data_IF_129981717885
#
_entry.id   IF_129981717885
#
_cell.length_a   1.000
_cell.length_b   1.000
_cell.length_c   1.000
_cell.angle_alpha   90.00
_cell.angle_beta   90.00
_cell.angle_gamma   90.00
#
_symmetry.space_group_name_H-M   'P 1'
#
loop_
_entity.id
_entity.type
_entity.pdbx_description
1 polymer ?
#
# COMPACT_ATOMS: atom_id res chain seq x y z
N UNK A 1 -8.13 -45.30 -27.71
CA UNK A 1 -7.41 -44.20 -28.29
C UNK A 1 -7.78 -43.11 -27.19
N UNK A 2 -6.82 -43.10 -26.07
CA UNK A 2 -7.15 -42.10 -25.26
C UNK A 2 -6.85 -40.30 -25.46
N UNK A 3 -7.37 -39.17 -25.20
CA UNK A 3 -6.92 -37.90 -25.53
C UNK A 3 -6.30 -37.61 -24.22
N UNK A 4 -4.73 -37.28 -25.26
CA UNK A 4 -3.80 -37.20 -24.32
C UNK A 4 -4.40 -35.49 -23.86
N UNK A 5 -3.61 -35.23 -22.11
CA UNK A 5 -4.13 -34.22 -21.38
C UNK A 5 -3.94 -33.00 -21.97
N UNK A 6 -4.41 -31.89 -21.99
CA UNK A 6 -4.15 -30.74 -21.99
C UNK A 6 -3.44 -30.13 -20.95
N UNK A 7 -2.17 -29.74 -21.24
CA UNK A 7 -0.82 -29.24 -19.60
C UNK A 7 -1.44 -27.58 -20.08
N UNK A 8 -2.52 -27.20 -19.32
CA UNK A 8 -2.82 -25.72 -19.28
C UNK A 8 -1.79 -24.55 -18.74
N UNK A 9 -1.04 -24.20 -19.08
CA UNK A 9 0.39 -23.54 -18.92
C UNK A 9 -0.37 -22.62 -17.85
N UNK A 10 0.09 -22.35 -16.80
CA UNK A 10 0.08 -22.22 -15.29
C UNK A 10 0.22 -21.08 -15.57
N UNK A 11 -0.76 -19.53 -16.00
CA UNK A 11 -0.47 -17.87 -16.18
C UNK A 11 -0.69 -17.59 -15.14
N UNK A 12 0.00 -16.58 -14.64
CA UNK A 12 0.20 -15.56 -13.37
C UNK A 12 -1.51 -15.14 -13.36
N UNK A 13 -2.03 -15.42 -12.09
CA UNK A 13 -3.48 -15.58 -11.92
C UNK A 13 -3.64 -13.43 -11.79
N UNK A 14 -3.85 -12.50 -11.71
CA UNK A 14 -4.66 -11.31 -11.98
C UNK A 14 -5.32 -11.01 -10.92
N UNK A 15 -4.67 -10.53 -9.74
CA UNK A 15 -5.41 -9.58 -8.66
C UNK A 15 -6.08 -8.55 -9.24
N UNK A 16 -7.84 -8.60 -8.96
CA UNK A 16 -8.23 -7.79 -9.53
C UNK A 16 -9.44 -6.76 -8.22
N UNK A 17 -9.29 -5.69 -8.48
CA UNK A 17 -9.45 -4.86 -7.11
C UNK A 17 -10.95 -4.49 -7.32
N UNK A 18 -11.38 -4.54 -8.64
CA UNK A 18 -13.31 -3.87 -9.14
C UNK A 18 -14.07 -4.86 -7.82
N UNK A 19 -14.04 -5.60 -7.77
CA UNK A 19 -14.84 -6.49 -6.63
C UNK A 19 -14.69 -6.21 -5.61
N UNK A 20 -13.33 -6.38 -4.63
CA UNK A 20 -12.76 -5.59 -3.68
C UNK A 20 -13.66 -4.20 -3.05
N UNK A 21 -13.19 -3.41 -4.23
CA UNK A 21 -13.46 -1.97 -3.91
C UNK A 21 -14.89 -2.32 -4.01
N UNK A 22 -15.81 -3.52 -4.34
CA UNK A 22 -17.62 -2.88 -4.54
C UNK A 22 -17.77 -3.25 -3.20
N UNK A 23 -16.92 -4.19 -2.56
CA UNK A 23 -17.05 -4.79 -0.98
C UNK A 23 -17.11 -3.86 -0.15
N UNK A 24 -15.53 -3.25 0.04
CA UNK A 24 -15.29 -1.77 0.84
C UNK A 24 -16.55 -0.73 0.83
N UNK A 25 -16.87 -0.54 -0.47
CA UNK A 25 -17.58 0.52 -0.09
C UNK A 25 -19.02 0.40 0.43
N UNK A 26 -19.72 -0.97 0.34
CA UNK A 26 -20.47 -1.82 0.96
C UNK A 26 -20.68 -1.73 2.36
N UNK A 27 -19.15 -2.14 3.01
CA UNK A 27 -19.20 -2.14 4.04
C UNK A 27 -18.85 -0.64 4.83
N UNK A 28 -18.34 0.32 4.16
CA UNK A 28 -18.43 1.66 4.67
C UNK A 28 -19.68 2.24 4.71
N UNK A 29 -20.39 1.77 3.78
CA UNK A 29 -22.19 2.37 3.36
C UNK A 29 -22.99 1.73 5.15
N UNK A 30 -22.46 0.61 5.23
CA UNK A 30 -23.31 0.19 6.40
C UNK A 30 -22.38 0.71 7.80
N UNK A 31 -21.27 1.15 7.75
CA UNK A 31 -20.77 1.55 9.45
C UNK A 31 -21.27 2.94 9.34
N UNK A 32 -21.67 4.40 8.31
CA UNK A 32 -21.97 5.09 8.10
C UNK A 32 -23.31 5.12 8.76
N UNK A 33 -23.98 4.18 8.55
CA UNK A 33 -25.54 4.15 8.67
C UNK A 33 -25.37 4.02 10.49
N UNK A 34 -24.74 2.77 10.53
CA UNK A 34 -24.53 2.63 11.76
C UNK A 34 -24.02 4.02 12.91
N UNK A 35 -22.98 4.24 12.15
CA UNK A 35 -22.34 5.82 12.97
C UNK A 35 -23.48 7.05 13.02
N UNK A 36 -24.37 6.78 12.35
CA UNK A 36 -25.69 8.05 11.79
C UNK A 36 -26.24 7.51 12.75
N UNK A 37 -27.05 6.29 12.71
CA UNK A 37 -27.96 6.10 14.38
C UNK A 37 -27.16 6.23 15.63
N UNK A 38 -26.31 5.92 15.75
CA UNK A 38 -25.42 6.42 17.05
C UNK A 38 -25.28 7.67 17.30
N UNK A 39 -25.93 8.99 16.07
CA UNK A 39 -25.78 10.51 16.82
C UNK A 39 -24.45 11.28 16.01
N UNK A 40 -23.96 10.65 15.29
CA UNK A 40 -22.86 11.45 14.45
C UNK A 40 -22.79 10.73 13.14
N UNK A 41 -22.73 11.89 12.20
CA UNK A 41 -22.82 11.61 10.65
C UNK A 41 -21.44 12.22 10.67
N UNK A 42 -20.36 10.78 9.78
CA UNK A 42 -19.02 11.64 9.75
C UNK A 42 -18.59 12.18 7.92
N UNK A 43 -17.57 13.36 8.26
CA UNK A 43 -17.50 14.02 7.08
C UNK A 43 -16.27 14.26 6.46
N UNK A 44 -15.55 13.87 5.56
CA UNK A 44 -14.47 14.41 4.79
C UNK A 44 -14.38 15.12 4.03
N UNK A 45 -13.15 16.09 4.05
CA UNK A 45 -13.15 17.19 3.66
C UNK A 45 -11.58 16.98 2.47
N UNK A 46 -11.66 17.86 2.12
CA UNK A 46 -10.90 17.83 0.86
C UNK A 46 -10.12 18.86 -0.11
N UNK A 47 -9.38 19.10 0.86
CA UNK A 47 -8.34 20.45 0.03
C UNK A 47 -7.40 20.41 -0.95
N UNK A 48 -7.77 20.82 -2.00
CA UNK A 48 -6.73 21.03 -3.20
C UNK A 48 -6.71 22.54 -3.58
N UNK A 49 -5.50 23.04 -4.42
CA UNK A 49 -4.74 23.85 -4.92
C UNK A 49 -4.05 24.06 -6.09
N UNK A 50 -4.69 23.21 -6.73
CA UNK A 50 -4.69 22.93 -8.09
C UNK A 50 -5.26 22.86 -9.32
N UNK A 51 -5.65 23.45 -10.41
CA UNK A 51 -6.35 23.41 -11.52
C UNK A 51 -6.07 22.85 -12.38
N UNK A 52 -5.13 21.58 -11.84
CA UNK A 52 -4.68 20.57 -12.82
C UNK A 52 -5.60 19.56 -13.30
N UNK A 53 -6.37 19.03 -13.92
CA UNK A 53 -7.42 18.43 -14.62
C UNK A 53 -7.24 16.85 -14.29
N UNK A 54 -6.12 16.26 -13.87
CA UNK A 54 -5.73 15.05 -13.26
C UNK A 54 -6.24 15.31 -11.60
N UNK A 55 -5.48 16.07 -11.34
CA UNK A 55 -6.08 16.31 -9.58
C UNK A 55 -7.77 16.35 -9.18
N UNK A 56 -8.40 17.24 -10.50
CA UNK A 56 -9.93 17.70 -10.42
C UNK A 56 -10.98 16.22 -10.30
N UNK A 57 -9.87 15.43 -11.61
CA UNK A 57 -10.85 13.34 -11.96
C UNK A 57 -10.15 13.03 -10.37
N UNK A 58 -9.48 13.18 -9.79
CA UNK A 58 -9.32 12.70 -8.57
C UNK A 58 -9.82 13.34 -7.17
N UNK A 59 -10.31 14.48 -7.13
CA UNK A 59 -11.46 14.92 -5.82
C UNK A 59 -12.30 14.88 -6.48
N UNK A 60 -12.89 14.64 -7.95
CA UNK A 60 -14.11 13.90 -8.00
C UNK A 60 -14.54 12.44 -8.14
N UNK A 61 -13.55 11.80 -7.92
CA UNK A 61 -13.50 10.58 -7.72
C UNK A 61 -13.29 10.08 -5.73
N UNK A 62 -13.03 11.06 -5.26
CA UNK A 62 -13.48 11.22 -4.02
C UNK A 62 -14.47 11.45 -3.29
N UNK A 63 -15.09 12.99 -4.06
CA UNK A 63 -16.38 12.66 -3.86
C UNK A 63 -17.84 11.96 -3.96
N UNK A 64 -17.10 11.21 -5.42
CA UNK A 64 -18.46 10.40 -5.53
C UNK A 64 -18.24 9.07 -4.83
N UNK A 65 -17.22 8.43 -4.28
CA UNK A 65 -16.75 7.77 -3.09
C UNK A 65 -17.51 7.89 -1.69
N UNK A 66 -17.69 9.09 -1.58
CA UNK A 66 -17.91 9.33 0.06
C UNK A 66 -19.30 10.10 -0.23
N UNK A 67 -19.94 10.34 -1.44
CA UNK A 67 -21.72 10.17 -1.65
C UNK A 67 -21.90 9.19 -1.97
N UNK A 68 -21.29 7.77 -2.44
CA UNK A 68 -21.85 6.55 -2.48
C UNK A 68 -21.85 5.46 -1.16
N UNK A 69 -21.18 5.85 -0.33
CA UNK A 69 -20.66 5.60 1.23
C UNK A 69 -21.70 6.05 1.84
N UNK A 70 -22.35 7.25 1.33
CA UNK A 70 -23.04 8.08 2.73
C UNK A 70 -22.72 8.69 3.18
N UNK A 71 -21.09 9.48 3.16
CA UNK A 71 -20.55 10.47 4.12
C UNK A 71 -20.88 11.60 3.53
N UNK A 72 -20.67 12.64 4.74
CA UNK A 72 -20.86 14.12 4.54
C UNK A 72 -19.41 14.40 3.74
N UNK A 73 -19.00 15.02 2.70
CA UNK A 73 -17.95 15.72 1.98
C UNK A 73 -18.01 17.20 2.06
N UNK A 74 -16.46 17.78 1.87
CA UNK A 74 -17.11 19.20 1.33
C UNK A 74 -15.24 19.41 0.52
N UNK A 75 -15.37 20.00 -0.20
CA UNK A 75 -14.62 20.65 -1.31
C UNK A 75 -13.86 21.77 -0.84
N UNK A 76 -11.99 22.29 -0.31
CA UNK A 76 -11.78 23.52 -0.58
C UNK A 76 -11.43 23.83 -1.37
N UNK A 77 -10.98 24.94 -2.19
CA UNK A 77 -10.37 24.49 -3.12
C UNK A 77 -9.71 26.52 -2.90
N UNK A 78 -8.76 25.71 -2.88
CA UNK A 78 -7.49 27.37 -2.70
C UNK A 78 -6.84 27.89 -3.65
N UNK A 79 -6.96 27.37 -4.59
CA UNK A 79 -6.78 27.77 -6.20
C UNK A 79 -4.85 27.41 -6.29
N UNK A 80 -4.37 28.10 -7.61
CA UNK A 80 -2.79 27.07 -7.88
C UNK A 80 -1.78 28.38 -7.54
N UNK A 81 -2.48 29.57 -6.83
CA UNK A 81 -1.56 30.42 -6.31
C UNK A 81 -1.39 30.60 -4.46
N UNK A 82 -2.21 29.45 -4.24
CA UNK A 82 -2.22 29.25 -2.77
C UNK A 82 -0.97 29.64 -2.06
N UNK A 83 -0.52 29.64 -1.23
CA UNK A 83 0.72 29.71 -0.16
C UNK A 83 1.21 28.62 0.52
N UNK A 84 2.52 28.63 1.31
CA UNK A 84 2.05 27.46 2.42
C UNK A 84 1.56 27.75 3.11
N UNK A 85 1.59 29.19 3.75
CA UNK A 85 0.67 29.45 4.94
C UNK A 85 -0.67 29.39 4.80
N UNK A 86 -1.47 29.68 3.95
CA UNK A 86 -2.83 29.59 3.42
C UNK A 86 -3.08 28.24 3.18
N UNK A 87 -2.16 27.40 2.71
CA UNK A 87 -2.78 25.60 2.64
C UNK A 87 -2.48 25.39 4.18
N UNK A 88 -2.17 25.72 4.54
CA UNK A 88 -1.67 25.32 6.46
C UNK A 88 -2.91 25.56 6.78
N UNK A 89 -2.99 26.38 7.04
CA UNK A 89 -4.31 27.20 7.91
C UNK A 89 -5.64 26.56 7.42
N UNK A 90 -5.85 26.46 6.08
CA UNK A 90 -7.32 25.57 5.84
C UNK A 90 -7.03 24.57 6.43
N UNK A 91 -6.20 23.07 6.46
CA UNK A 91 -5.80 22.04 6.98
C UNK A 91 -5.99 22.42 8.61
N UNK A 92 -5.24 22.79 9.65
CA UNK A 92 -5.54 23.13 10.65
C UNK A 92 -6.85 23.43 10.93
N UNK A 93 -7.53 24.53 10.18
CA UNK A 93 -8.93 24.95 11.15
C UNK A 93 -10.03 23.35 10.16
N UNK A 94 -9.65 23.06 9.53
CA UNK A 94 -10.58 21.31 8.99
C UNK A 94 -10.11 20.36 9.86
N UNK A 95 -8.83 20.36 10.66
CA UNK A 95 -8.13 19.68 11.91
C UNK A 95 -8.86 19.58 12.95
N UNK A 96 -9.48 21.26 13.92
CA UNK A 96 -10.22 21.52 14.90
C UNK A 96 -11.53 21.67 14.56
N UNK A 97 -11.93 21.61 13.42
CA UNK A 97 -13.67 22.27 13.18
C UNK A 97 -14.21 20.31 13.51
N UNK A 98 -15.05 20.05 14.73
CA UNK A 98 -15.87 19.23 15.44
C UNK A 98 -16.44 18.30 14.41
N UNK A 99 -16.75 19.18 13.55
CA UNK A 99 -17.83 18.04 12.33
C UNK A 99 -16.64 17.31 11.38
N UNK A 100 -15.60 17.92 11.35
CA UNK A 100 -14.71 17.02 10.16
C UNK A 100 -14.23 16.00 10.97
N UNK A 101 -14.30 14.68 10.45
CA UNK A 101 -13.49 13.76 10.66
C UNK A 101 -12.21 12.99 10.02
N UNK A 102 -12.29 13.51 8.83
CA UNK A 102 -11.28 12.86 7.74
C UNK A 102 -10.52 14.40 6.85
N UNK A 103 -9.16 14.61 6.79
CA UNK A 103 -8.96 15.67 5.88
C UNK A 103 -7.88 15.16 5.11
N UNK A 104 -7.80 15.33 3.74
CA UNK A 104 -6.91 15.20 2.38
C UNK A 104 -6.33 15.91 2.16
N UNK A 105 -5.14 16.37 1.93
CA UNK A 105 -4.53 17.24 0.94
C UNK A 105 -3.94 16.72 -0.16
N UNK A 106 -4.79 17.13 -1.26
CA UNK A 106 -5.05 16.45 -2.50
C UNK A 106 -3.63 17.21 -3.49
N UNK A 107 -2.80 16.69 -3.79
CA UNK A 107 -1.33 16.82 -4.83
C UNK A 107 -1.42 16.51 -5.95
N UNK A 108 -1.35 17.38 -6.92
CA UNK A 108 0.02 18.31 -6.50
C UNK A 108 -0.25 19.42 -6.18
N UNK A 109 0.78 19.92 -5.56
CA UNK A 109 0.75 21.59 -4.48
C UNK A 109 1.49 22.25 -5.55
N UNK A 110 0.85 23.68 -5.42
CA UNK A 110 1.49 25.33 -6.18
C UNK A 110 2.73 24.77 -6.11
N UNK A 111 3.68 25.23 -7.26
CA UNK A 111 4.87 25.83 -7.10
C UNK A 111 5.37 26.70 -6.25
N UNK A 112 6.66 26.04 -5.37
CA UNK A 112 6.99 26.76 -3.96
C UNK A 112 6.33 26.78 -2.68
N UNK A 113 5.14 25.79 -2.73
CA UNK A 113 4.92 25.30 -1.22
C UNK A 113 5.54 23.77 -1.21
N UNK A 114 5.72 24.26 0.51
CA UNK A 114 6.41 22.59 1.01
C UNK A 114 5.88 21.84 1.38
N UNK A 115 5.26 20.57 1.03
CA UNK A 115 4.35 19.66 1.27
C UNK A 115 5.00 18.95 2.47
N UNK A 116 6.41 19.07 2.83
CA UNK A 116 7.07 18.34 3.87
C UNK A 116 6.78 19.59 5.64
N UNK A 117 6.61 20.93 4.99
CA UNK A 117 5.99 21.59 5.86
C UNK A 117 5.03 21.55 6.74
N UNK A 118 3.55 21.01 5.57
CA UNK A 118 2.52 20.70 5.44
C UNK A 118 2.27 19.51 6.40
N UNK A 119 3.49 18.64 6.25
CA UNK A 119 3.22 17.09 6.66
C UNK A 119 2.05 16.96 8.00
N UNK A 120 2.23 17.91 9.05
CA UNK A 120 1.97 17.70 10.40
C UNK A 120 0.59 18.77 10.81
N UNK A 121 0.63 19.64 9.70
CA UNK A 121 -0.66 20.32 9.58
C UNK A 121 -2.13 19.52 9.93
N UNK A 122 -2.71 18.40 9.20
CA UNK A 122 -3.62 17.57 9.60
C UNK A 122 -3.30 16.88 10.97
N UNK A 123 -3.89 17.25 11.99
CA UNK A 123 -3.48 15.91 12.87
C UNK A 123 -3.65 14.87 12.74
N UNK A 124 -2.70 14.07 13.25
CA UNK A 124 -2.80 12.36 12.73
C UNK A 124 -4.26 11.56 13.15
N UNK A 125 -4.75 11.72 13.79
CA UNK A 125 -6.26 11.12 13.78
C UNK A 125 -7.36 11.85 13.02
N UNK A 126 -6.94 12.56 12.38
CA UNK A 126 -7.77 12.94 11.04
C UNK A 126 -7.06 12.48 9.36
N UNK A 127 -5.73 12.40 10.02
CA UNK A 127 -4.67 13.00 8.39
C UNK A 127 -5.33 11.15 7.74
N UNK A 128 -6.67 11.09 7.34
CA UNK A 128 -7.11 9.74 6.71
C UNK A 128 -6.30 9.16 5.36
N UNK A 129 -5.25 9.93 4.56
CA UNK A 129 -4.58 9.43 3.97
C UNK A 129 -2.82 9.30 4.71
N UNK A 130 -2.79 9.24 5.66
CA UNK A 130 -1.56 8.44 6.48
C UNK A 130 -0.48 9.53 5.62
N UNK A 131 -0.35 10.90 5.61
CA UNK A 131 0.82 11.78 4.86
C UNK A 131 1.37 12.04 6.16
N UNK A 132 1.10 12.29 7.65
CA UNK A 132 1.64 12.39 8.80
C UNK A 132 2.82 11.43 9.57
N UNK A 133 3.76 12.40 9.60
CA UNK A 133 5.12 11.43 9.69
C UNK A 133 4.59 10.58 11.27
N UNK A 134 3.59 11.45 12.32
CA UNK A 134 3.50 10.63 13.21
C UNK A 134 2.32 9.05 12.65
N UNK A 135 1.81 9.26 11.72
CA UNK A 135 1.40 7.98 11.24
C UNK A 135 2.37 7.23 10.80
N UNK A 136 2.96 7.27 10.09
CA UNK A 136 4.46 6.19 10.01
C UNK A 136 5.15 6.30 11.00
N UNK A 137 5.54 6.60 12.17
CA UNK A 137 5.88 6.15 13.25
C UNK A 137 5.12 5.21 14.45
N UNK A 138 4.28 5.63 14.53
CA UNK A 138 3.09 4.51 14.65
C UNK A 138 2.84 3.26 14.19
N UNK A 139 2.80 3.38 13.12
CA UNK A 139 2.97 1.69 12.30
C UNK A 139 3.94 1.22 12.18
N UNK A 140 5.29 2.39 12.21
CA UNK A 140 6.73 1.37 12.79
C UNK A 140 6.76 0.89 14.11
N UNK A 141 5.70 1.25 15.37
CA UNK A 141 5.77 1.01 16.47
C UNK A 141 4.86 -0.13 16.63
N UNK A 142 4.01 -0.70 15.50
CA UNK A 142 2.61 -1.75 15.66
C UNK A 142 1.57 -0.88 16.56
N UNK A 143 1.62 0.03 16.66
CA UNK A 143 0.56 1.26 16.95
C UNK A 143 -0.51 1.76 15.69
N UNK A 144 -1.61 1.62 16.48
CA UNK A 144 -2.80 1.94 15.38
C UNK A 144 -2.24 3.69 15.08
N UNK A 145 -2.78 3.46 13.41
CA UNK A 145 -2.29 4.57 12.69
C UNK A 145 -3.05 4.81 11.61
N UNK A 146 -3.20 5.73 10.50
CA UNK A 146 -3.93 5.71 9.07
C UNK A 146 -2.03 5.34 8.41
N UNK A 147 -2.77 4.07 7.41
CA UNK A 147 -1.75 4.15 6.54
C UNK A 147 -2.28 4.74 5.55
N UNK A 148 -1.06 4.73 4.60
CA UNK A 148 -1.21 5.91 3.00
C UNK A 148 -2.37 4.50 2.08
N UNK A 149 -3.31 5.10 1.89
CA UNK A 149 -4.40 4.16 0.83
C UNK A 149 -3.69 3.46 0.42
N UNK A 150 -2.92 3.89 -1.03
CA UNK A 150 -2.09 2.89 -1.18
C UNK A 150 -1.74 1.88 -0.96
N UNK A 151 -0.32 1.90 0.43
CA UNK A 151 -0.06 0.93 0.75
C UNK A 151 -1.08 -0.12 1.56
N UNK A 152 -2.41 0.53 2.34
CA UNK A 152 -3.26 -0.33 2.43
C UNK A 152 -4.21 -0.93 1.44
N UNK A 153 -4.21 -0.21 0.00
CA UNK A 153 -4.62 -1.00 -0.93
C UNK A 153 -4.39 -2.54 -1.15
N UNK A 154 -2.55 -2.22 -1.43
CA UNK A 154 -2.25 -3.81 -1.61
C UNK A 154 -1.82 -4.85 -0.73
N UNK A 155 -2.18 -4.03 0.55
CA UNK A 155 -2.56 -5.28 1.97
C UNK A 155 -4.13 -5.69 2.25
N UNK A 156 -4.49 -5.18 1.44
CA UNK A 156 -5.95 -5.27 1.49
C UNK A 156 -6.49 -6.16 0.22
N UNK A 157 -5.73 -6.29 -0.80
CA UNK A 157 -5.64 -6.78 -2.12
C UNK A 157 -5.12 -8.12 -1.31
N UNK A 158 -4.46 -8.19 -0.62
CA UNK A 158 -3.65 -9.50 -0.84
C UNK A 158 -4.13 -10.57 0.25
N UNK A 159 -4.88 -9.94 1.68
CA UNK A 159 -5.57 -10.05 2.76
C UNK A 159 -7.09 -10.90 2.09
N UNK A 160 -7.86 -10.37 0.45
CA UNK A 160 -8.96 -10.37 0.13
C UNK A 160 -8.64 -11.71 -1.33
N UNK A 161 -7.70 -12.00 -1.72
CA UNK A 161 -6.95 -12.97 -2.30
C UNK A 161 -6.31 -14.62 -1.99
N UNK A 162 -6.31 -14.27 0.12
CA UNK A 162 -5.82 -14.84 1.08
C UNK A 162 -4.61 -15.13 0.81
N UNK A 163 -3.78 -14.29 -0.09
CA UNK A 163 -1.86 -14.88 -0.13
C UNK A 163 -1.52 -15.12 0.63
N UNK A 164 -0.74 -16.11 1.18
CA UNK A 164 0.20 -16.19 2.65
C UNK A 164 1.00 -15.52 2.73
N UNK A 165 1.01 -14.41 3.83
CA UNK A 165 1.68 -13.56 4.60
C UNK A 165 2.98 -13.85 5.48
N UNK A 166 2.65 -14.56 6.52
CA UNK A 166 3.14 -15.27 7.27
C UNK A 166 4.55 -16.13 7.47
N UNK A 167 5.65 -15.40 7.96
CA UNK A 167 6.77 -16.33 7.28
C UNK A 167 7.29 -15.93 5.94
N UNK A 168 6.65 -15.31 4.97
CA UNK A 168 7.03 -15.18 3.91
C UNK A 168 8.32 -14.02 3.71
N UNK A 169 9.12 -14.52 2.23
CA UNK A 169 10.00 -13.27 2.12
C UNK A 169 9.12 -12.39 0.90
N UNK A 170 8.92 -11.16 1.63
CA UNK A 170 8.23 -9.95 0.45
C UNK A 170 9.17 -8.91 0.63
N UNK A 171 9.78 -8.71 -0.54
CA UNK A 171 10.75 -7.83 -0.78
C UNK A 171 9.55 -6.45 -1.69
N UNK A 172 9.93 -5.19 -1.12
CA UNK A 172 9.51 -3.83 -1.57
C UNK A 172 9.93 -3.44 -2.18
N UNK A 173 9.85 -2.95 -3.44
CA UNK A 173 11.17 -1.95 -4.21
C UNK A 173 10.50 -0.70 -4.14
N UNK A 174 11.22 0.55 -3.51
CA UNK A 174 10.51 1.14 -3.66
C UNK A 174 10.56 2.05 -1.77
N UNK A 175 11.05 2.87 -1.46
CA UNK A 175 11.17 3.04 0.11
C UNK A 175 10.40 5.16 0.30
N UNK A 176 9.10 5.16 -0.53
CA UNK A 176 8.74 6.13 -0.05
C UNK A 176 7.91 6.46 1.03
N UNK A 177 7.89 7.60 1.39
CA UNK A 177 6.98 7.85 2.96
C UNK A 177 5.65 7.38 2.68
N UNK A 178 4.81 7.13 1.64
CA UNK A 178 3.53 7.35 0.80
C UNK A 178 3.25 6.28 0.80
N UNK A 179 4.50 5.30 0.33
CA UNK A 179 3.76 3.73 -0.05
C UNK A 179 5.14 2.66 0.17
N UNK A 180 6.18 2.74 -0.03
CA UNK A 180 7.19 1.93 -0.03
C UNK A 180 7.49 1.29 1.41
N UNK A 181 7.98 2.76 2.52
CA UNK A 181 8.11 2.42 4.12
C UNK A 181 6.99 2.14 4.88
N UNK A 182 5.71 2.31 4.52
CA UNK A 182 4.63 2.37 5.34
C UNK A 182 4.06 0.44 4.72
N UNK A 183 4.11 -0.04 3.55
CA UNK A 183 3.68 -0.93 3.15
C UNK A 183 4.60 -2.17 3.86
N UNK A 184 6.03 -1.96 3.82
CA UNK A 184 7.10 -2.88 4.83
C UNK A 184 6.59 -3.33 6.05
N UNK A 185 6.56 -1.48 6.72
CA UNK A 185 5.36 -1.79 8.15
C UNK A 185 4.21 -2.66 8.35
N UNK A 186 3.25 -2.73 7.20
CA UNK A 186 1.91 -3.40 7.31
C UNK A 186 2.85 -4.75 6.77
N UNK A 187 3.26 -5.52 5.99
CA UNK A 187 3.86 -6.35 5.69
C UNK A 187 4.34 -7.25 7.09
N UNK A 188 5.32 -6.44 7.79
CA UNK A 188 5.65 -6.89 8.92
C UNK A 188 4.89 -7.16 9.60
N UNK A 189 3.99 -5.95 10.33
CA UNK A 189 2.92 -6.86 11.33
C UNK A 189 1.78 -7.95 10.99
N UNK A 190 2.35 -8.40 9.90
CA UNK A 190 1.38 -9.70 9.16
C UNK A 190 2.70 -10.61 9.28
N UNK A 191 3.58 -10.86 10.33
CA UNK A 191 4.61 -11.84 10.22
C UNK A 191 5.46 -11.86 8.68
N UNK A 192 5.80 -11.34 7.94
CA UNK A 192 6.07 -11.04 6.88
C UNK A 192 7.87 -10.93 7.34
N UNK A 193 8.90 -11.76 6.22
CA UNK A 193 9.86 -10.98 6.61
C UNK A 193 10.25 -9.98 5.13
N UNK A 194 10.71 -8.97 5.48
CA UNK A 194 10.65 -8.10 4.54
C UNK A 194 11.85 -7.24 4.30
N UNK A 195 12.19 -7.46 3.22
CA UNK A 195 13.61 -6.52 2.30
C UNK A 195 12.89 -5.46 1.64
N UNK A 196 13.31 -3.96 1.73
CA UNK A 196 13.36 -2.89 0.97
C UNK A 196 14.25 -2.43 -0.01
N UNK A 197 13.99 -2.73 -0.86
CA UNK A 197 14.63 -2.02 -2.09
C UNK A 197 14.65 -1.01 -2.54
N UNK A 198 15.74 0.00 -3.12
CA UNK A 198 15.89 1.06 -3.46
C UNK A 198 16.86 1.28 -4.99
N UNK A 199 16.76 2.70 -5.53
CA UNK A 199 17.54 3.21 -6.73
C UNK A 199 19.59 2.77 -5.99
N UNK A 200 19.48 2.87 -5.40
CA UNK A 200 21.22 2.36 -4.61
C UNK A 200 21.47 0.59 -4.28
N UNK A 201 20.05 -0.15 -4.56
CA UNK A 201 20.59 -1.13 -3.59
C UNK A 201 21.20 -2.37 -4.85
N UNK A 202 22.58 -2.73 -4.70
CA UNK A 202 23.46 -3.77 -5.21
C UNK A 202 22.60 -5.01 -5.89
N UNK A 203 22.92 -5.35 -6.96
CA UNK A 203 22.09 -6.56 -7.36
C UNK A 203 20.78 -6.55 -7.44
N UNK A 204 19.91 -5.48 -7.69
CA UNK A 204 18.41 -5.46 -7.67
C UNK A 204 17.71 -6.85 -7.74
N UNK A 205 18.24 -7.61 -8.82
CA UNK A 205 17.74 -8.93 -9.95
C UNK A 205 17.91 -9.80 -8.75
N UNK A 206 19.40 -9.92 -7.85
CA UNK A 206 19.16 -10.85 -7.18
C UNK A 206 18.53 -10.67 -6.04
N UNK A 207 18.12 -9.96 -5.19
CA UNK A 207 17.41 -9.49 -4.02
C UNK A 207 15.64 -10.14 -4.57
N UNK A 208 15.42 -9.47 -5.98
CA UNK A 208 14.20 -9.45 -6.36
C UNK A 208 13.38 -11.15 -6.30
N UNK A 209 14.69 -12.05 -6.94
CA UNK A 209 14.34 -13.67 -6.97
C UNK A 209 14.37 -14.22 -5.36
N UNK A 210 14.49 -14.05 -4.37
CA UNK A 210 13.98 -14.35 -3.34
C UNK A 210 12.72 -14.43 -2.64
N UNK A 211 12.09 -13.50 -3.42
CA UNK A 211 10.89 -13.11 -3.04
C UNK A 211 10.02 -13.90 -3.40
N UNK A 212 9.19 -14.24 -2.39
CA UNK A 212 7.87 -15.02 -2.26
C UNK A 212 6.52 -13.74 -2.87
N UNK A 213 7.01 -12.98 -2.37
CA UNK A 213 6.08 -11.58 -2.26
C UNK A 213 6.67 -10.02 -2.87
N UNK A 214 6.85 -9.84 -4.58
CA UNK A 214 7.29 -8.89 -4.96
C UNK A 214 6.27 -8.07 -5.18
N UNK A 215 6.95 -6.78 -4.49
CA UNK A 215 6.05 -5.18 -4.44
C UNK A 215 6.95 -4.04 -5.03
N UNK A 216 6.63 -3.65 -6.31
CA UNK A 216 7.11 -2.82 -7.19
C UNK A 216 5.92 -1.41 -7.18
N UNK A 217 6.81 -0.46 -5.56
CA UNK A 217 5.87 0.68 -5.64
C UNK A 217 7.08 1.81 -6.07
N UNK A 218 7.22 1.66 -7.27
CA UNK A 218 8.26 3.12 -7.85
C UNK A 218 7.37 3.82 -8.80
N UNK A 219 7.30 5.09 -8.46
CA UNK A 219 6.73 5.85 -9.46
C UNK A 219 7.63 6.32 -10.33
N UNK A 220 7.08 4.97 -11.52
CA UNK A 220 7.69 5.10 -12.80
C UNK A 220 7.21 3.64 -13.59
N UNK A 221 6.19 4.28 -14.46
CA UNK A 221 5.85 3.26 -15.83
C UNK A 221 7.10 2.60 -16.18
N UNK A 222 7.68 1.68 -16.41
CA UNK A 222 8.53 1.37 -17.34
C UNK A 222 9.83 0.52 -17.57
N UNK A 223 9.87 0.10 -15.77
CA UNK A 223 11.29 -0.99 -15.80
C UNK A 223 10.54 -2.26 -16.50
N UNK A 224 11.07 -2.46 -17.63
CA UNK A 224 11.07 -4.18 -17.78
C UNK A 224 12.01 -4.60 -16.99
N UNK A 225 11.51 -5.69 -15.88
CA UNK A 225 12.87 -6.82 -15.69
C UNK A 225 13.36 -7.21 -16.92
N UNK A 226 14.31 -7.04 -17.16
CA UNK A 226 14.96 -7.47 -18.18
C UNK A 226 15.36 -9.05 -17.95
N UNK A 227 15.26 -9.64 -19.22
CA UNK A 227 15.60 -11.19 -19.41
C UNK A 227 17.30 -11.11 -18.73
N UNK A 228 17.47 -12.46 -18.22
CA UNK A 228 18.61 -12.45 -18.27
C UNK A 228 19.77 -12.05 -19.23
N UNK A 229 20.82 -11.49 -18.66
CA UNK A 229 22.41 -11.19 -19.11
C UNK A 229 23.17 -11.93 -19.07
N UNK A 230 23.75 -12.66 -19.78
CA UNK A 230 24.91 -13.55 -19.50
C UNK A 230 25.86 -12.77 -18.70
N UNK A 231 26.34 -13.50 -17.78
CA UNK A 231 27.63 -12.47 -17.34
C UNK A 231 28.83 -12.13 -18.08
N UNK A 232 29.04 -11.00 -17.63
CA UNK A 232 29.91 -10.42 -18.45
C UNK A 232 31.81 -10.26 -18.14
N UNK A 233 32.07 -10.76 -19.01
CA UNK A 233 33.30 -10.64 -19.46
C UNK A 233 33.77 -9.32 -19.27
N UNK A 234 35.17 -9.53 -18.27
CA UNK A 234 36.11 -8.34 -17.90
C UNK A 234 36.66 -7.40 -19.66
N UNK A 235 36.42 -6.28 -19.93
CA UNK A 235 38.00 -5.80 -20.78
C UNK A 235 37.30 -4.21 -20.67
N UNK A 236 38.60 -3.52 -20.23
CA UNK A 236 38.60 -1.94 -20.23
C UNK A 236 38.92 -1.99 -21.66
N UNK A 237 39.34 -0.28 -21.42
CA UNK A 237 39.35 0.02 -23.04
C UNK A 237 39.04 0.69 -24.53
N UNK A 238 38.74 1.88 -24.45
CA UNK A 238 39.31 2.94 -25.26
C UNK A 238 37.68 3.83 -26.20
N UNK A 239 38.11 5.11 -26.38
CA UNK A 239 37.51 6.62 -26.53
C UNK A 239 37.47 6.66 -27.91
N UNK A 240 36.47 7.85 -28.70
CA UNK A 240 36.55 8.71 -29.48
C UNK A 240 35.36 8.55 -30.23
N UNK A 241 34.51 9.48 -30.46
CA UNK A 241 33.75 10.40 -31.06
C UNK A 241 32.47 10.61 -31.14
N UNK A 242 31.86 12.18 -31.28
CA UNK A 242 30.42 12.14 -31.65
C UNK A 242 30.13 13.18 -33.26
N UNK A 243 28.78 12.42 -33.97
CA UNK A 243 28.21 13.23 -34.66
C UNK A 243 26.93 13.09 -34.93
N UNK A 244 25.96 13.95 -35.22
CA UNK A 244 24.87 14.26 -34.94
C UNK A 244 23.28 14.06 -35.65
N UNK A 245 22.35 14.72 -35.21
CA UNK A 245 21.07 14.58 -36.09
C UNK A 245 19.58 14.44 -35.84
N UNK A 246 19.11 15.15 -35.69
CA UNK A 246 17.48 15.48 -35.63
C UNK A 246 16.40 14.41 -34.89
N UNK A 247 15.15 15.63 -33.95
CA UNK A 247 14.16 15.15 -34.02
C UNK A 247 12.97 15.97 -35.02
N UNK A 248 11.79 15.97 -34.90
CA UNK A 248 10.84 15.52 -33.84
C UNK A 248 9.60 15.13 -34.18
N UNK A 249 8.67 14.75 -33.60
CA UNK A 249 7.09 14.56 -33.72
C UNK A 249 6.69 13.24 -33.60
N UNK A 250 5.61 13.20 -32.19
CA UNK A 250 4.83 12.48 -32.28
C UNK A 250 3.71 12.61 -30.73
N UNK A 251 2.93 13.29 -30.53
CA UNK A 251 1.79 13.04 -29.21
C UNK A 251 1.20 11.91 -29.08
N UNK A 252 1.13 11.57 -27.85
CA UNK A 252 0.39 10.24 -27.74
C UNK A 252 -0.84 10.89 -26.40
N UNK A 253 -1.67 10.23 -26.51
CA UNK A 253 -2.96 10.53 -25.23
C UNK A 253 -2.81 9.92 -24.52
N UNK A 254 -3.59 10.94 -23.05
CA UNK A 254 -3.05 9.65 -21.73
C UNK A 254 -4.10 8.79 -22.34
N UNK A 255 -4.41 7.55 -22.04
CA UNK A 255 -5.00 6.26 -21.60
C UNK A 255 -4.84 6.03 -20.25
N UNK A 256 -6.37 6.01 -19.75
CA UNK A 256 -6.21 5.67 -17.95
C UNK A 256 -5.73 4.12 -18.04
N UNK A 257 -4.80 4.11 -17.28
CA UNK A 257 -4.35 2.48 -16.91
C UNK A 257 -4.77 2.00 -15.95
N UNK A 258 -5.87 0.94 -15.88
CA UNK A 258 -5.89 -0.24 -15.22
C UNK A 258 -4.61 -0.61 -15.22
N UNK A 259 -4.53 -0.79 -13.62
CA UNK A 259 -2.77 -1.91 -13.22
C UNK A 259 -2.87 -2.86 -13.01
N UNK A 260 -2.50 -3.63 -14.07
CA UNK A 260 -2.48 -5.49 -13.78
C UNK A 260 -1.27 -5.82 -12.39
N UNK A 261 -1.96 -6.45 -11.43
CA UNK A 261 -0.79 -6.69 -10.41
C UNK A 261 -1.01 -8.64 -10.33
N UNK A 262 -0.22 -8.73 -10.28
CA UNK A 262 0.53 -10.50 -10.38
C UNK A 262 0.90 -11.02 -9.09
N UNK A 263 0.47 -12.19 -8.34
CA UNK A 263 1.49 -12.29 -7.31
C UNK A 263 1.12 -13.82 -7.49
N UNK A 264 2.18 -14.37 -7.09
CA UNK A 264 2.48 -16.36 -7.98
C UNK A 264 2.84 -16.77 -6.75
N UNK A 265 1.96 -17.49 -5.89
CA UNK A 265 2.45 -18.85 -5.12
C UNK A 265 2.96 -19.80 -5.88
N UNK A 266 3.95 -20.62 -5.07
CA UNK A 266 5.28 -21.47 -5.52
C UNK A 266 5.02 -22.65 -4.64
N UNK A 267 4.88 -24.05 -4.93
CA UNK A 267 5.08 -24.98 -4.46
C UNK A 267 6.10 -24.99 -3.75
N UNK A 268 6.04 -25.51 -2.16
CA UNK A 268 7.35 -25.75 -1.11
C UNK A 268 8.13 -26.50 -1.98
N UNK A 269 9.26 -26.50 -1.41
CA UNK A 269 10.68 -27.41 -2.02
C UNK A 269 10.69 -28.04 -1.01
N UNK A 270 10.29 -29.65 -0.86
CA UNK A 270 10.47 -30.66 -0.50
C UNK A 270 11.91 -31.11 0.12
N UNK A 271 11.64 -30.68 1.61
CA UNK A 271 13.57 -31.19 2.40
C UNK A 271 13.68 -31.93 2.26
N UNK A 272 15.14 -32.52 1.86
CA UNK A 272 15.73 -34.03 1.44
C UNK A 272 15.51 -33.99 3.22
N UNK A 273 15.29 -35.69 3.69
CA UNK A 273 15.28 -36.65 4.42
C UNK A 273 16.57 -36.38 5.28
N UNK A 274 16.54 -35.99 7.00
CA UNK A 274 17.35 -36.91 7.86
C UNK A 274 16.30 -37.93 9.27
N UNK A 275 17.03 -38.78 8.65
CA UNK A 275 16.63 -39.95 9.76
C UNK A 275 16.98 -39.37 11.11
N UNK A 276 15.95 -39.68 12.36
CA UNK A 276 16.83 -39.64 13.21
C UNK A 276 15.33 -39.73 14.64
N UNK A 277 15.34 -41.33 15.20
CA UNK A 277 14.83 -41.10 16.32
C UNK A 277 15.55 -41.17 17.47
N UNK A 278 15.36 -41.29 18.72
CA UNK A 278 14.19 -42.54 19.04
C UNK A 278 13.02 -42.24 20.30
N UNK A 279 12.60 -43.29 20.13
CA UNK A 279 11.47 -43.64 21.34
C UNK A 279 12.04 -42.76 23.22
N UNK A 280 10.76 -42.73 23.73
CA UNK A 280 9.43 -43.06 24.03
C UNK A 280 9.52 -43.29 25.77
N UNK A 281 8.68 -42.65 26.03
CA UNK A 281 7.52 -43.16 27.07
C UNK A 281 6.16 -42.67 27.81
N UNK A 282 5.46 -43.77 27.72
CA UNK A 282 4.12 -43.57 28.32
C UNK A 282 3.79 -44.04 29.79
N UNK A 283 3.08 -43.12 30.59
CA UNK A 283 2.31 -43.83 31.31
C UNK A 283 2.64 -42.60 32.41
N UNK A 284 1.64 -42.92 33.06
CA UNK A 284 0.42 -43.12 33.32
C UNK A 284 -0.41 -42.03 34.86
N UNK A 285 -1.91 -42.28 34.84
CA UNK A 285 -2.70 -41.66 35.69
C UNK A 285 -2.41 -40.29 36.66
N UNK A 286 -3.18 -39.46 37.29
CA UNK A 286 -4.85 -39.86 37.25
C UNK A 286 -5.32 -39.09 38.57
N UNK A 287 -6.69 -38.89 38.44
CA UNK A 287 -7.59 -38.47 39.29
C UNK A 287 -7.40 -37.15 40.38
N UNK A 288 -8.45 -36.40 40.94
CA UNK A 288 -8.59 -35.70 42.28
C UNK A 288 -8.56 -34.33 41.68
N UNK A 289 -9.91 -33.73 41.54
CA UNK A 289 -10.82 -33.27 43.01
C UNK A 289 -10.04 -32.19 43.62
N UNK A 290 -10.56 -31.07 43.80
CA UNK A 290 -12.04 -30.06 43.33
C UNK A 290 -11.95 -28.68 44.31
N UNK A 291 -12.92 -28.34 44.13
CA UNK A 291 -13.32 -27.36 45.02
C UNK A 291 -12.86 -25.82 45.25
N UNK A 292 -14.36 -25.02 45.27
CA UNK A 292 -14.65 -23.44 45.62
C UNK A 292 -13.20 -22.19 45.58
N UNK A 293 -14.34 -21.28 44.94
CA UNK A 293 -13.45 -20.04 45.74
C UNK A 293 -14.10 -18.91 44.37
N UNK A 294 -15.29 -18.21 44.39
CA UNK A 294 -15.49 -16.94 44.49
C UNK A 294 -14.72 -15.75 44.78
N UNK A 295 -15.18 -14.48 44.50
CA UNK A 295 -14.25 -13.67 44.01
C UNK A 295 -13.80 -12.21 45.06
N UNK A 296 -12.51 -11.29 44.88
CA UNK A 296 -12.49 -10.10 45.16
C UNK A 296 -11.17 -9.44 44.48
N UNK A 297 -11.28 -8.46 43.16
CA UNK A 297 -11.88 -7.68 43.89
C UNK A 297 -10.94 -6.06 44.64
N UNK A 298 -10.12 -5.41 43.40
CA UNK A 298 -9.65 -4.01 43.66
C UNK A 298 -9.23 -4.00 42.02
#
# INVERSE_FOLDING_TARGET
MTPTGTESGEGARPLRGKALAASLREGTRAAVEATRKAGSTPKLAVVTATDDESSAWYVRSLVSAAEKSGLLHEVVHLGPKASTEEVRDALRGLGEDGSVHGVILQTPLPPGVDARALAEAVPAAKDVDGANPLSLGRLAAGLAAFAPATAEAVIALLDHYEVPLRGARAVVVGRSTVVGKPLAHLLLARDATVTVCHSRTRDLAEVTREADILIAARGAAGTRHGGARPPRRDRDRRRHQPDPGRRPHGRRRPGGGARRWSAQPRPRRRGAGDDGGPAGARGAGGAGDGDRGGPAGV
#
